data_IF_977511334974
#
_entry.id   IF_977511334974
#
_cell.length_a   1.000
_cell.length_b   1.000
_cell.length_c   1.000
_cell.angle_alpha   90.00
_cell.angle_beta   90.00
_cell.angle_gamma   90.00
#
_symmetry.space_group_name_H-M   'P 1'
#
loop_
_entity.id
_entity.type
_entity.pdbx_description
1 polymer ?
#
# COMPACT_ATOMS: atom_id res chain seq x y z
N UNK A 1 77.88 -49.13 8.56
CA UNK A 1 77.24 -48.01 7.69
C UNK A 1 76.03 -47.42 8.29
N UNK A 2 76.64 -45.92 8.99
CA UNK A 2 75.83 -45.47 10.13
C UNK A 2 74.87 -44.68 9.32
N UNK A 3 73.37 -44.63 8.99
CA UNK A 3 72.89 -43.76 8.88
C UNK A 3 72.48 -42.50 9.42
N UNK A 4 72.55 -41.65 9.39
CA UNK A 4 72.37 -40.41 10.39
C UNK A 4 71.14 -39.72 10.12
N UNK A 5 70.24 -39.68 10.59
CA UNK A 5 68.95 -39.30 10.74
C UNK A 5 69.49 -37.66 11.25
N UNK A 6 69.27 -36.94 9.52
CA UNK A 6 68.81 -35.71 10.34
C UNK A 6 67.16 -35.24 10.48
N UNK A 7 67.55 -35.07 12.24
CA UNK A 7 66.14 -34.48 12.98
C UNK A 7 65.48 -33.37 12.11
N UNK A 8 64.56 -33.13 11.38
CA UNK A 8 64.07 -31.80 10.65
C UNK A 8 63.61 -30.74 12.31
N UNK A 9 64.15 -30.13 12.40
CA UNK A 9 63.57 -29.26 13.86
C UNK A 9 62.22 -28.86 12.99
N UNK A 10 61.08 -29.08 13.30
CA UNK A 10 60.02 -28.43 13.31
C UNK A 10 60.00 -27.10 13.76
N UNK A 11 60.21 -26.29 12.93
CA UNK A 11 60.02 -24.68 13.65
C UNK A 11 58.59 -24.77 13.86
N UNK A 12 58.22 -23.96 15.05
CA UNK A 12 57.30 -23.85 16.05
C UNK A 12 56.58 -22.65 15.35
N UNK A 13 55.32 -22.20 15.16
CA UNK A 13 55.05 -20.96 14.95
C UNK A 13 55.14 -20.15 15.72
N UNK A 14 55.50 -18.54 14.98
CA UNK A 14 55.92 -17.24 15.91
C UNK A 14 54.44 -16.46 16.53
N UNK A 15 54.65 -16.23 17.36
CA UNK A 15 53.58 -15.40 18.45
C UNK A 15 52.92 -14.26 17.26
N UNK A 16 53.27 -13.64 16.65
CA UNK A 16 52.76 -12.93 15.56
C UNK A 16 52.30 -13.47 15.12
N UNK A 17 52.54 -14.91 13.97
CA UNK A 17 51.91 -15.52 13.44
C UNK A 17 50.33 -16.03 13.89
N UNK A 18 50.66 -16.72 15.33
CA UNK A 18 49.11 -16.53 15.31
C UNK A 18 48.59 -15.53 15.73
N UNK A 19 48.86 -14.54 15.90
CA UNK A 19 48.05 -12.85 16.78
C UNK A 19 47.51 -12.86 14.75
N UNK A 20 48.28 -12.41 14.01
CA UNK A 20 47.62 -12.60 12.56
C UNK A 20 46.38 -13.25 12.13
N UNK A 21 46.99 -15.14 12.22
CA UNK A 21 45.79 -15.59 12.18
C UNK A 21 43.99 -15.64 12.56
N UNK A 22 44.39 -15.12 14.06
CA UNK A 22 43.39 -15.15 14.41
C UNK A 22 42.58 -13.67 14.37
N UNK A 23 43.90 -12.94 14.20
CA UNK A 23 42.98 -11.64 13.41
C UNK A 23 42.12 -11.82 12.16
N UNK A 24 42.72 -11.99 11.36
CA UNK A 24 41.96 -12.52 10.03
C UNK A 24 40.81 -13.34 10.50
N UNK A 25 40.83 -14.16 11.30
CA UNK A 25 39.95 -15.50 11.65
C UNK A 25 38.55 -14.36 12.02
N UNK A 26 38.97 -13.33 12.95
CA UNK A 26 37.93 -12.59 13.58
C UNK A 26 37.30 -11.63 12.72
N UNK A 27 37.88 -11.10 11.80
CA UNK A 27 37.71 -10.11 10.46
C UNK A 27 36.50 -11.04 9.73
N UNK A 28 36.83 -12.26 9.43
CA UNK A 28 36.62 -13.15 8.46
C UNK A 28 35.12 -13.93 9.26
N UNK A 29 35.09 -13.76 10.43
CA UNK A 29 33.64 -14.03 11.09
C UNK A 29 32.96 -13.08 11.16
N UNK A 30 33.39 -11.88 11.89
CA UNK A 30 32.60 -10.40 11.55
C UNK A 30 32.37 -10.10 10.66
N UNK A 31 32.80 -10.67 9.32
CA UNK A 31 32.39 -10.03 7.57
C UNK A 31 31.37 -10.74 7.61
N UNK A 32 31.26 -12.64 8.34
CA UNK A 32 29.91 -13.15 7.49
C UNK A 32 29.11 -12.90 8.46
N UNK A 33 28.62 -12.20 9.99
CA UNK A 33 28.07 -12.15 10.82
C UNK A 33 26.77 -10.70 10.22
N UNK A 34 27.88 -9.97 9.19
CA UNK A 34 27.16 -8.53 8.44
C UNK A 34 26.30 -8.99 7.29
N UNK A 35 26.69 -9.96 6.67
CA UNK A 35 25.94 -10.77 5.73
C UNK A 35 24.45 -11.21 5.92
N UNK A 36 24.51 -11.84 7.28
CA UNK A 36 23.38 -12.64 7.52
C UNK A 36 21.59 -11.90 7.76
N UNK A 37 21.95 -10.91 8.12
CA UNK A 37 21.16 -9.60 8.21
C UNK A 37 20.18 -9.56 7.05
N UNK A 38 21.42 -9.50 5.89
CA UNK A 38 20.91 -8.78 4.81
C UNK A 38 20.09 -9.75 3.77
N UNK A 39 21.04 -11.23 4.00
CA UNK A 39 20.38 -12.43 3.29
C UNK A 39 18.98 -12.55 3.88
N UNK A 40 18.30 -12.65 5.22
CA UNK A 40 17.10 -13.02 6.04
C UNK A 40 15.98 -11.67 5.49
N UNK A 41 16.88 -10.36 5.48
CA UNK A 41 15.83 -9.37 4.36
C UNK A 41 15.68 -10.08 2.88
N UNK A 42 16.48 -10.31 2.49
CA UNK A 42 16.56 -10.64 1.15
C UNK A 42 15.36 -11.80 0.95
N UNK A 43 15.56 -12.63 1.22
CA UNK A 43 14.72 -13.85 1.67
C UNK A 43 13.35 -14.05 1.91
N UNK A 44 13.14 -12.91 3.02
CA UNK A 44 11.50 -12.35 3.59
C UNK A 44 10.68 -11.84 2.52
N UNK A 45 11.52 -10.77 1.74
CA UNK A 45 11.49 -10.17 0.43
C UNK A 45 11.53 -10.90 -0.47
N UNK A 46 11.37 -12.09 -0.77
CA UNK A 46 11.57 -13.21 -1.72
C UNK A 46 9.98 -13.76 -1.55
N UNK A 47 9.74 -14.55 -0.39
CA UNK A 47 8.52 -14.74 -0.09
C UNK A 47 7.49 -14.53 0.41
N UNK A 48 7.98 -12.95 -0.23
CA UNK A 48 6.95 -11.79 0.61
C UNK A 48 5.89 -11.48 -0.76
N UNK A 49 6.94 -11.42 -1.97
CA UNK A 49 6.56 -10.90 -3.32
C UNK A 49 5.89 -12.21 -4.23
N UNK A 50 6.13 -13.41 -3.47
CA UNK A 50 5.80 -14.53 -4.09
C UNK A 50 4.66 -14.45 -3.66
N UNK A 51 4.38 -14.98 -2.20
CA UNK A 51 3.10 -14.53 -1.19
C UNK A 51 1.87 -14.28 -1.51
N UNK A 52 2.87 -12.55 -1.51
CA UNK A 52 1.35 -11.39 -2.07
C UNK A 52 0.98 -11.77 -3.77
N UNK A 53 1.60 -12.14 -4.59
CA UNK A 53 0.84 -12.45 -6.07
C UNK A 53 0.00 -13.77 -5.97
N UNK A 54 0.32 -14.80 -5.16
CA UNK A 54 -0.94 -15.81 -4.47
C UNK A 54 -2.19 -15.61 -3.86
N UNK A 55 -1.95 -14.45 -2.89
CA UNK A 55 -3.01 -13.66 -2.00
C UNK A 55 -3.89 -12.51 -2.85
N UNK A 56 -3.11 -12.23 -3.97
CA UNK A 56 -3.73 -11.34 -5.21
C UNK A 56 -4.58 -11.66 -6.13
N UNK A 57 -3.87 -13.39 -6.21
CA UNK A 57 -4.73 -13.61 -7.28
C UNK A 57 -5.96 -14.44 -6.70
N UNK A 58 -5.89 -15.16 -5.31
CA UNK A 58 -7.20 -15.35 -4.62
C UNK A 58 -8.72 -14.18 -4.31
N UNK A 59 -7.51 -12.73 -4.29
CA UNK A 59 -8.84 -11.90 -3.98
C UNK A 59 -8.95 -11.56 -5.38
N UNK A 60 -8.92 -11.68 -6.92
CA UNK A 60 -8.96 -11.42 -7.42
C UNK A 60 -10.30 -12.68 -8.19
N UNK A 61 -9.68 -13.74 -7.88
CA UNK A 61 -11.27 -15.09 -7.84
C UNK A 61 -12.37 -14.66 -6.68
N UNK A 62 -11.98 -14.02 -5.56
CA UNK A 62 -12.70 -14.03 -4.69
C UNK A 62 -13.54 -12.43 -5.48
N UNK A 63 -13.11 -11.52 -5.96
CA UNK A 63 -14.04 -10.50 -6.34
C UNK A 63 -14.57 -10.54 -7.31
N UNK A 64 -14.04 -11.43 -8.61
CA UNK A 64 -14.78 -12.14 -9.60
C UNK A 64 -16.31 -13.10 -9.61
N UNK A 65 -16.01 -13.57 -8.27
CA UNK A 65 -16.86 -14.67 -8.04
C UNK A 65 -18.42 -14.13 -7.58
N UNK A 66 -17.77 -12.69 -6.52
CA UNK A 66 -19.24 -12.66 -5.50
C UNK A 66 -20.19 -12.06 -6.62
N UNK A 67 -21.20 -13.29 -6.77
CA UNK A 67 -21.94 -13.55 -7.51
C UNK A 67 -23.27 -11.64 -7.12
N UNK A 68 -22.95 -11.40 -6.02
CA UNK A 68 -23.70 -9.72 -5.39
C UNK A 68 -22.75 -8.37 -5.70
N UNK A 69 -21.77 -8.64 -6.22
CA UNK A 69 -20.96 -7.81 -6.97
C UNK A 69 -21.64 -7.75 -8.72
N UNK A 70 -22.72 -7.83 -8.83
CA UNK A 70 -23.70 -7.70 -9.98
C UNK A 70 -22.58 -6.70 -11.02
N UNK A 71 -23.06 -6.53 -12.29
CA UNK A 71 -23.03 -4.93 -13.11
C UNK A 71 -23.32 -3.77 -12.30
N UNK A 72 -24.62 -3.64 -11.27
CA UNK A 72 -25.10 -2.72 -11.00
C UNK A 72 -24.05 -2.19 -9.65
N UNK A 73 -23.42 -3.00 -9.09
CA UNK A 73 -22.45 -2.62 -7.95
C UNK A 73 -21.45 -1.74 -8.38
N UNK A 74 -20.77 -2.26 -9.33
CA UNK A 74 -19.63 -1.37 -10.04
C UNK A 74 -20.53 0.12 -10.57
N UNK A 75 -21.64 -0.10 -11.04
CA UNK A 75 -22.59 1.11 -12.07
C UNK A 75 -22.47 2.13 -10.53
N UNK A 76 -22.87 1.50 -9.44
CA UNK A 76 -23.10 2.62 -8.46
C UNK A 76 -21.99 3.35 -7.67
N UNK A 77 -20.52 2.79 -7.59
CA UNK A 77 -19.43 3.13 -7.39
C UNK A 77 -18.99 4.43 -8.54
N UNK A 78 -19.04 3.86 -9.81
CA UNK A 78 -18.67 4.70 -11.13
C UNK A 78 -19.46 5.81 -10.93
N UNK A 79 -21.12 6.12 -10.79
CA UNK A 79 -21.99 6.90 -10.86
C UNK A 79 -21.47 7.71 -9.36
N UNK A 80 -21.08 7.44 -9.06
CA UNK A 80 -21.12 8.12 -7.44
C UNK A 80 -20.41 9.56 -7.45
N UNK A 81 -21.02 10.26 -6.61
CA UNK A 81 -20.53 11.40 -6.07
C UNK A 81 -19.40 11.77 -5.33
N UNK A 82 -18.65 12.28 -5.49
CA UNK A 82 -16.95 12.18 -4.80
C UNK A 82 -17.01 13.75 -3.88
N UNK A 83 -17.94 13.10 -2.43
CA UNK A 83 -18.45 14.90 -1.73
C UNK A 83 -17.18 16.29 -1.50
N UNK A 84 -16.43 16.01 -2.07
CA UNK A 84 -15.30 17.35 -2.29
C UNK A 84 -14.72 17.27 -0.78
N UNK A 85 -15.25 16.54 0.51
CA UNK A 85 -14.93 16.38 1.76
C UNK A 85 -14.27 15.35 1.70
N UNK A 86 -12.88 15.71 1.88
CA UNK A 86 -12.20 14.18 2.27
C UNK A 86 -12.05 13.27 3.42
N UNK A 87 -13.02 12.03 3.42
CA UNK A 87 -13.42 10.97 4.29
C UNK A 87 -14.80 11.15 4.80
N UNK A 88 -15.41 11.83 4.54
CA UNK A 88 -17.46 11.58 4.32
C UNK A 88 -18.09 11.88 3.59
N UNK A 89 -18.70 11.30 3.31
CA UNK A 89 -19.72 10.86 1.92
C UNK A 89 -20.96 11.42 2.38
N UNK A 90 -20.61 13.03 2.05
CA UNK A 90 -22.26 13.99 2.14
C UNK A 90 -22.36 14.91 0.58
N UNK A 91 -23.81 14.44 0.25
CA UNK A 91 -24.45 14.80 -1.16
C UNK A 91 -23.65 16.16 -1.88
N UNK A 92 -22.27 15.92 -2.63
CA UNK A 92 -22.52 17.41 -3.50
C UNK A 92 -23.32 17.17 -5.08
N UNK A 93 -23.45 17.88 -5.61
CA UNK A 93 -24.07 19.12 -6.96
C UNK A 93 -23.01 18.01 -8.09
N UNK A 94 -23.22 17.07 -8.85
CA UNK A 94 -23.34 16.34 -10.12
C UNK A 94 -22.47 16.67 -11.49
N UNK A 95 -21.52 17.41 -10.80
CA UNK A 95 -20.29 18.69 -11.99
C UNK A 95 -18.92 18.49 -11.40
N UNK A 96 -19.03 18.47 -9.78
CA UNK A 96 -17.29 18.21 -9.42
C UNK A 96 -16.73 17.03 -9.90
N UNK A 97 -17.45 16.04 -10.16
CA UNK A 97 -16.49 14.65 -10.57
C UNK A 97 -16.22 14.26 -11.66
N UNK A 98 -16.63 14.91 -12.93
CA UNK A 98 -16.49 14.89 -14.24
C UNK A 98 -15.13 14.91 -14.97
N UNK A 99 -14.33 15.38 -13.42
CA UNK A 99 -12.49 15.82 -13.86
C UNK A 99 -11.50 15.38 -13.48
N UNK A 100 -11.71 14.35 -12.18
CA UNK A 100 -10.84 13.64 -11.54
C UNK A 100 -11.23 12.67 -11.06
N UNK A 101 -10.16 11.13 -11.79
CA UNK A 101 -9.56 10.34 -11.31
C UNK A 101 -9.12 9.94 -10.29
N UNK A 102 -10.17 10.66 -9.62
CA UNK A 102 -9.38 10.15 -8.05
C UNK A 102 -9.33 8.93 -7.19
N UNK A 103 -9.07 8.67 -6.30
CA UNK A 103 -9.23 7.26 -5.53
C UNK A 103 -10.52 7.46 -4.30
N UNK A 104 -10.99 6.53 -4.30
CA UNK A 104 -12.16 6.68 -3.38
C UNK A 104 -12.24 5.36 -2.58
N UNK A 105 -11.75 5.54 -1.01
CA UNK A 105 -11.96 4.45 -0.14
C UNK A 105 -12.80 3.97 0.83
N UNK A 106 -13.63 2.86 0.32
CA UNK A 106 -14.07 2.31 1.14
C UNK A 106 -14.54 2.28 2.51
N UNK A 107 -15.47 2.58 2.96
CA UNK A 107 -15.59 2.80 4.84
C UNK A 107 -15.20 1.46 5.12
N UNK A 108 -15.04 1.15 6.66
CA UNK A 108 -14.84 0.53 7.43
C UNK A 108 -15.59 0.37 8.61
N UNK A 109 -17.05 -0.22 8.51
CA UNK A 109 -17.30 -0.31 10.16
C UNK A 109 -15.82 -0.55 11.79
N UNK A 110 -16.07 -0.06 12.15
CA UNK A 110 -14.83 0.41 13.06
C UNK A 110 -15.28 -0.83 14.39
N UNK A 111 -16.64 -1.10 14.35
CA UNK A 111 -16.99 -2.49 15.37
C UNK A 111 -16.50 -3.85 14.31
N UNK A 112 -16.56 -4.21 13.67
CA UNK A 112 -16.42 -5.15 12.60
C UNK A 112 -15.23 -5.87 11.70
N UNK A 113 -14.59 -3.88 11.51
CA UNK A 113 -13.51 -4.16 10.12
C UNK A 113 -14.35 -4.54 9.21
N UNK A 114 -15.73 -4.60 9.22
CA UNK A 114 -15.87 -4.62 7.28
C UNK A 114 -15.93 -3.45 6.58
N UNK A 115 -15.35 -4.13 5.37
CA UNK A 115 -15.33 -3.16 4.10
C UNK A 115 -16.31 -3.28 3.46
N UNK A 116 -17.30 -2.18 2.74
CA UNK A 116 -18.52 -2.47 2.33
C UNK A 116 -18.17 -1.89 1.00
N UNK A 117 -18.38 -2.87 -0.11
CA UNK A 117 -18.35 -2.59 -1.75
C UNK A 117 -19.50 -1.90 -2.32
N UNK A 118 -20.64 -1.55 -1.59
CA UNK A 118 -21.54 -0.37 -2.11
C UNK A 118 -21.71 0.49 -0.71
N UNK A 119 -21.64 1.60 -1.60
CA UNK A 119 -22.22 3.28 -0.45
C UNK A 119 -23.50 3.14 -0.15
N UNK A 120 -23.51 3.45 1.07
CA UNK A 120 -24.88 3.73 1.73
C UNK A 120 -25.76 5.14 1.27
N UNK A 121 -26.50 4.60 -0.10
CA UNK A 121 -27.01 6.32 -0.64
C UNK A 121 -27.92 6.94 0.65
N UNK A 122 -27.94 7.87 0.63
CA UNK A 122 -28.42 8.32 2.01
C UNK A 122 -29.88 8.87 1.53
N UNK A 123 -30.08 8.89 0.89
CA UNK A 123 -31.43 9.37 -0.42
C UNK A 123 -32.44 8.18 -0.53
N UNK A 124 -31.79 7.02 -0.24
CA UNK A 124 -32.46 5.92 -0.76
C UNK A 124 -32.74 4.60 0.19
N UNK A 125 -33.74 4.56 0.99
CA UNK A 125 -33.73 3.66 2.40
C UNK A 125 -34.42 2.44 1.29
N UNK A 126 -34.27 1.10 1.96
CA UNK A 126 -33.01 0.67 3.02
C UNK A 126 -32.01 0.54 2.79
N UNK A 127 -31.13 0.60 3.72
CA UNK A 127 -29.64 0.13 3.64
C UNK A 127 -29.38 -1.37 3.44
N UNK A 128 -30.39 -1.80 2.42
CA UNK A 128 -30.29 -3.48 1.96
C UNK A 128 -29.40 -3.87 0.97
N UNK A 129 -28.15 -3.37 0.94
CA UNK A 129 -27.35 -3.47 -0.35
C UNK A 129 -26.12 -2.89 -0.38
N UNK A 130 -25.39 -2.75 1.09
CA UNK A 130 -24.21 -2.71 1.39
C UNK A 130 -23.83 -4.67 1.47
N UNK A 131 -22.68 -4.64 0.18
CA UNK A 131 -22.09 -6.14 0.40
C UNK A 131 -20.95 -6.20 1.32
N UNK A 132 -21.19 -6.97 2.58
CA UNK A 132 -19.80 -6.76 3.64
C UNK A 132 -19.03 -7.77 3.10
N UNK A 133 -17.40 -7.49 2.96
CA UNK A 133 -16.47 -7.99 2.81
C UNK A 133 -15.43 -7.58 4.63
N UNK A 134 -16.10 -8.94 5.41
CA UNK A 134 -15.50 -9.29 6.83
C UNK A 134 -14.10 -9.57 6.42
N UNK A 135 -13.42 -9.34 7.52
CA UNK A 135 -11.90 -9.22 7.94
C UNK A 135 -11.52 -10.68 7.47
N UNK A 136 -12.49 -11.72 8.06
CA UNK A 136 -12.76 -13.23 7.87
C UNK A 136 -12.45 -13.90 6.31
N UNK A 137 -13.25 -12.71 4.86
CA UNK A 137 -12.72 -12.96 3.58
C UNK A 137 -11.38 -12.25 2.87
N UNK A 138 -10.73 -11.18 3.43
CA UNK A 138 -9.73 -10.42 3.54
C UNK A 138 -8.76 -10.86 3.85
N UNK A 139 -8.28 -12.20 4.66
CA UNK A 139 -7.65 -12.71 5.09
C UNK A 139 -6.71 -13.69 4.18
N UNK A 140 -5.17 -14.09 4.33
CA UNK A 140 -4.72 -15.16 3.43
C UNK A 140 -3.43 -15.81 3.85
N UNK A 141 -3.08 -17.07 4.01
CA UNK A 141 -4.48 -17.90 3.55
C UNK A 141 -5.08 -18.05 4.08
N UNK A 142 -6.78 -18.85 3.36
CA UNK A 142 -7.67 -18.65 4.27
C UNK A 142 -7.89 -20.71 4.27
N UNK A 143 -7.00 -21.24 4.35
CA UNK A 143 -6.97 -22.79 4.73
C UNK A 143 -7.52 -23.28 6.08
N UNK A 144 -7.98 -24.24 6.30
CA UNK A 144 -8.14 -24.19 7.78
C UNK A 144 -7.44 -24.33 8.33
N UNK A 145 -6.75 -24.08 9.75
CA UNK A 145 -5.36 -24.57 10.39
C UNK A 145 -4.35 -23.70 9.59
N UNK A 146 -4.40 -23.08 9.01
CA UNK A 146 -3.08 -22.29 8.73
C UNK A 146 -3.27 -20.61 9.26
N UNK A 147 -1.83 -20.64 9.71
CA UNK A 147 -2.06 -18.97 9.74
C UNK A 147 -2.28 -17.81 8.96
N UNK A 148 -3.12 -16.94 9.22
CA UNK A 148 -3.25 -16.43 8.11
C UNK A 148 -1.44 -15.23 7.95
N UNK A 149 -0.95 -15.09 7.42
CA UNK A 149 -0.22 -13.98 6.64
C UNK A 149 -0.21 -12.75 6.54
N UNK A 150 -1.19 -12.27 5.60
CA UNK A 150 -1.71 -11.26 4.95
C UNK A 150 -2.91 -10.84 4.92
N UNK A 151 -3.43 -9.67 5.13
CA UNK A 151 -4.91 -9.03 5.16
C UNK A 151 -5.23 -8.16 3.28
N UNK A 152 -6.03 -8.15 2.83
CA UNK A 152 -5.97 -7.11 1.46
C UNK A 152 -6.95 -6.00 1.94
N UNK A 153 -6.82 -4.70 1.45
CA UNK A 153 -7.61 -4.16 1.02
C UNK A 153 -7.48 -3.14 0.05
N UNK A 154 -8.54 -2.30 -0.34
CA UNK A 154 -8.55 -1.92 -2.09
C UNK A 154 -8.98 -0.66 -1.73
N UNK A 155 -8.79 0.43 -2.72
CA UNK A 155 -9.47 1.48 -3.50
C UNK A 155 -9.98 1.34 -4.52
N UNK A 156 -10.98 2.23 -4.68
CA UNK A 156 -11.29 2.59 -5.89
C UNK A 156 -11.68 3.24 -6.48
N UNK A 157 -11.25 3.26 -8.52
CA UNK A 157 -10.97 4.50 -8.80
C UNK A 157 -12.33 4.41 -10.36
N UNK A 158 -12.94 5.81 -10.51
CA UNK A 158 -13.47 5.43 -12.16
C UNK A 158 -12.41 5.84 -13.17
N UNK A 159 -12.23 4.68 -14.35
CA UNK A 159 -11.53 4.87 -15.09
C UNK A 159 -12.29 5.92 -16.43
N UNK A 160 -11.98 7.14 -16.63
CA UNK A 160 -12.48 7.46 -17.96
C UNK A 160 -12.38 7.33 -19.14
N UNK A 161 -13.83 6.09 -20.08
CA UNK A 161 -13.18 6.13 -21.78
C UNK A 161 -12.39 7.05 -22.64
N UNK A 162 -12.89 8.42 -21.96
CA UNK A 162 -12.32 9.52 -23.18
C UNK A 162 -13.42 10.40 -24.05
N UNK A 163 -14.39 9.67 -24.43
CA UNK A 163 -15.43 9.68 -24.80
C UNK A 163 -16.39 10.95 -24.80
N UNK A 164 -16.13 11.06 -23.38
CA UNK A 164 -16.91 12.79 -23.11
C UNK A 164 -15.60 13.74 -22.65
N UNK A 165 -15.47 14.14 -23.67
CA UNK A 165 -14.83 15.53 -23.27
C UNK A 165 -15.37 16.84 -22.58
N UNK A 166 -15.36 16.69 -20.94
CA UNK A 166 -15.86 17.55 -20.72
C UNK A 166 -15.13 18.73 -20.41
N UNK A 167 -15.33 19.41 -21.52
CA UNK A 167 -14.59 20.75 -21.44
C UNK A 167 -15.10 21.60 -20.27
N UNK A 168 -14.40 22.19 -19.59
CA UNK A 168 -14.59 23.03 -18.38
C UNK A 168 -15.37 23.84 -18.83
N UNK A 169 -16.52 24.09 -17.87
CA UNK A 169 -17.27 25.18 -18.03
C UNK A 169 -18.30 24.82 -19.30
N UNK A 170 -18.78 23.53 -20.06
CA UNK A 170 -19.72 23.23 -21.03
C UNK A 170 -20.67 22.15 -19.97
N UNK A 171 -21.95 22.46 -20.64
CA UNK A 171 -22.41 21.56 -19.28
C UNK A 171 -22.90 20.10 -20.49
N UNK A 172 -22.54 19.11 -19.03
CA UNK A 172 -22.44 17.49 -19.64
C UNK A 172 -23.36 17.57 -21.13
N UNK A 173 -23.07 16.72 -21.96
CA UNK A 173 -23.67 16.64 -23.38
C UNK A 173 -24.86 16.23 -22.88
N UNK A 174 -26.04 16.43 -22.82
CA UNK A 174 -27.59 15.95 -22.22
C UNK A 174 -27.53 14.10 -22.77
N UNK A 175 -26.40 13.59 -23.40
CA UNK A 175 -26.36 12.36 -24.06
C UNK A 175 -25.06 11.50 -23.42
N UNK A 176 -24.56 12.61 -22.71
CA UNK A 176 -23.22 11.73 -21.99
C UNK A 176 -23.59 10.69 -21.63
N UNK A 177 -23.02 9.19 -22.00
CA UNK A 177 -23.15 7.76 -21.56
C UNK A 177 -22.12 8.09 -21.00
N UNK A 178 -22.23 7.99 -19.44
CA UNK A 178 -20.94 7.26 -18.79
C UNK A 178 -21.24 5.63 -18.26
N UNK A 179 -21.67 4.87 -19.17
CA UNK A 179 -22.15 3.40 -19.39
C UNK A 179 -20.76 2.50 -19.29
N UNK A 180 -20.22 3.26 -20.06
CA UNK A 180 -18.71 2.42 -20.80
C UNK A 180 -17.64 2.80 -19.82
N UNK A 181 -17.60 4.02 -19.06
CA UNK A 181 -16.34 3.86 -17.95
C UNK A 181 -16.36 2.87 -17.00
N UNK A 182 -15.26 2.45 -16.85
CA UNK A 182 -14.61 1.05 -16.04
C UNK A 182 -14.15 1.35 -14.72
N UNK A 183 -14.61 0.85 -13.63
CA UNK A 183 -13.64 0.77 -12.15
C UNK A 183 -12.94 0.00 -12.13
N UNK A 184 -11.65 0.80 -11.60
CA UNK A 184 -10.08 0.38 -11.40
C UNK A 184 -10.13 0.15 -10.51
N UNK A 185 -9.56 -0.75 -8.91
CA UNK A 185 -9.19 -1.08 -8.41
C UNK A 185 -7.55 -1.41 -7.79
N UNK A 186 -7.28 -0.47 -6.83
CA UNK A 186 -6.04 -0.85 -6.21
C UNK A 186 -6.19 -1.40 -5.01
N UNK A 187 -5.88 -2.83 -5.50
CA UNK A 187 -5.76 -3.83 -3.95
C UNK A 187 -4.65 -3.99 -3.43
N UNK A 188 -4.80 -3.76 -2.33
CA UNK A 188 -3.13 -3.75 -1.58
C UNK A 188 -3.55 -5.33 -0.18
N UNK A 189 -1.94 -5.64 -0.72
CA UNK A 189 -1.43 -6.79 -0.06
C UNK A 189 -1.02 -6.36 1.00
N UNK A 190 -1.32 -6.22 2.36
CA UNK A 190 -0.38 -6.25 3.65
C UNK A 190 -0.12 -7.59 4.38
N UNK A 191 0.97 -7.49 5.17
CA UNK A 191 1.42 -8.48 6.06
C UNK A 191 0.80 -8.02 7.45
N UNK A 192 -0.10 -9.06 8.15
CA UNK A 192 -1.01 -9.21 9.54
C UNK A 192 0.44 -8.86 10.34
N UNK A 193 -0.05 -7.71 11.18
CA UNK A 193 1.12 -7.25 12.47
C UNK A 193 1.62 -8.69 12.92
N UNK A 194 2.59 -8.76 13.50
CA UNK A 194 3.62 -9.79 13.69
C UNK A 194 3.72 -9.40 14.88
N UNK A 195 3.16 -8.86 16.10
CA UNK A 195 3.41 -8.85 17.51
C UNK A 195 2.03 -9.33 18.11
N UNK A 196 1.13 -9.92 17.21
CA UNK A 196 -0.60 -10.19 17.93
C UNK A 196 -0.24 -10.96 18.74
N UNK A 197 -0.82 -11.29 19.76
CA UNK A 197 -0.34 -11.86 20.64
C UNK A 197 -1.58 -13.13 20.73
N UNK A 198 -1.57 -14.15 20.61
CA UNK A 198 -2.97 -15.15 20.46
C UNK A 198 -2.99 -16.01 22.00
N UNK A 199 -4.36 -16.04 22.43
CA UNK A 199 -4.38 -16.40 23.53
C UNK A 199 -4.28 -17.99 23.41
N UNK A 200 -4.11 -18.63 24.82
CA UNK A 200 -3.67 -20.21 24.45
C UNK A 200 -5.55 -20.59 24.04
N UNK A 201 -5.13 -21.71 23.40
CA UNK A 201 -6.31 -22.46 22.60
C UNK A 201 -6.93 -21.52 21.45
N UNK A 202 -6.68 -20.66 21.07
CA UNK A 202 -6.90 -19.63 20.39
C UNK A 202 -6.41 -19.84 18.71
N UNK A 203 -6.15 -19.74 17.56
CA UNK A 203 -5.54 -19.49 16.21
C UNK A 203 -5.59 -17.90 16.10
N UNK A 204 -4.34 -17.18 15.39
CA UNK A 204 -4.41 -16.13 14.89
C UNK A 204 -6.00 -15.73 14.11
N UNK A 205 -6.36 -16.65 13.47
CA UNK A 205 -7.19 -16.55 12.25
C UNK A 205 -8.56 -15.96 13.57
N UNK A 206 -9.01 -16.95 14.36
CA UNK A 206 -9.85 -16.51 15.10
C UNK A 206 -9.46 -15.05 15.95
N UNK A 207 -8.94 -14.71 16.28
CA UNK A 207 -8.28 -13.65 16.91
C UNK A 207 -8.75 -12.43 15.78
N UNK A 208 -8.05 -12.30 14.96
CA UNK A 208 -8.31 -10.90 13.60
C UNK A 208 -9.11 -10.94 12.72
N UNK A 209 -10.10 -12.34 12.96
CA UNK A 209 -11.98 -12.37 12.37
C UNK A 209 -12.53 -11.90 13.13
N UNK A 210 -12.11 -11.77 14.59
CA UNK A 210 -13.28 -11.49 15.65
C UNK A 210 -13.69 -12.71 16.09
N UNK A 211 -13.79 -13.81 15.87
CA UNK A 211 -14.73 -14.28 16.00
C UNK A 211 -15.45 -14.81 17.52
N UNK A 212 -16.88 -14.88 17.86
CA UNK A 212 -17.49 -15.15 18.80
C UNK A 212 -16.36 -15.85 19.88
N UNK A 213 -15.99 -17.06 19.69
CA UNK A 213 -15.32 -17.55 21.07
C UNK A 213 -14.23 -17.32 21.45
N UNK A 214 -14.15 -16.03 20.91
CA UNK A 214 -12.08 -15.19 21.19
C UNK A 214 -13.25 -14.34 22.04
N UNK A 215 -12.78 -14.16 23.60
CA UNK A 215 -13.12 -12.77 24.39
C UNK A 215 -12.77 -11.52 23.13
N UNK A 216 -13.67 -10.59 23.69
CA UNK A 216 -13.56 -9.29 23.14
C UNK A 216 -12.18 -8.43 23.17
N UNK A 217 -11.56 -8.97 24.79
CA UNK A 217 -10.70 -7.69 24.95
C UNK A 217 -9.11 -8.55 24.20
N UNK A 218 -9.42 -9.94 23.46
CA UNK A 218 -8.64 -10.86 23.00
C UNK A 218 -8.64 -10.45 21.49
N UNK A 219 -9.63 -9.83 20.84
CA UNK A 219 -10.08 -9.08 19.65
C UNK A 219 -8.64 -7.91 18.84
N UNK A 220 -8.21 -8.44 17.68
CA UNK A 220 -7.05 -7.80 17.42
C UNK A 220 -7.30 -7.57 16.32
N UNK A 221 -6.93 -5.88 15.29
CA UNK A 221 -7.16 -6.14 14.32
C UNK A 221 -6.17 -6.93 13.46
N UNK A 222 -6.15 -7.20 12.01
CA UNK A 222 -4.91 -7.80 11.32
C UNK A 222 -3.49 -6.82 10.92
N UNK A 223 -4.14 -5.46 11.16
CA UNK A 223 -3.50 -4.35 10.94
C UNK A 223 -3.97 -3.27 11.84
N UNK A 224 -3.06 -3.11 13.15
CA UNK A 224 -3.66 -2.00 14.47
C UNK A 224 -2.97 -0.64 13.60
N UNK A 225 -3.80 0.39 13.92
CA UNK A 225 -3.60 1.61 14.29
C UNK A 225 -3.80 2.27 15.24
N UNK A 226 -2.62 3.29 15.86
CA UNK A 226 -3.10 3.82 16.97
C UNK A 226 -4.29 5.37 16.45
N UNK A 227 -4.36 6.03 17.32
CA UNK A 227 -5.46 7.63 17.01
C UNK A 227 -4.86 8.40 15.98
N UNK A 228 -3.34 8.30 15.83
CA UNK A 228 -2.56 9.05 15.04
C UNK A 228 -2.79 8.60 13.37
N UNK A 229 -3.24 7.30 13.91
CA UNK A 229 -3.29 6.48 12.45
C UNK A 229 -1.92 5.92 12.40
N UNK A 230 -0.92 5.67 13.16
CA UNK A 230 0.81 4.90 12.86
C UNK A 230 -0.26 3.55 13.48
N UNK A 231 0.91 3.00 12.45
CA UNK A 231 1.13 1.31 12.52
C UNK A 231 1.02 0.91 14.06
N UNK A 232 0.17 0.04 14.76
CA UNK A 232 1.05 -0.32 15.63
C UNK A 232 1.81 -1.55 16.13
N UNK A 233 1.64 -2.39 14.66
CA UNK A 233 2.20 -3.99 14.71
C UNK A 233 1.99 -4.77 15.46
N UNK A 234 0.82 -4.55 16.46
CA UNK A 234 0.50 -5.65 17.74
C UNK A 234 -1.20 -5.71 17.27
N UNK A 235 -1.90 -5.08 16.24
CA UNK A 235 -3.04 -5.41 16.36
C UNK A 235 -4.38 -4.70 16.83
N UNK A 236 -3.31 -3.51 18.23
CA UNK A 236 -4.44 -2.81 18.79
C UNK A 236 -4.96 -1.46 18.40
N UNK A 237 -5.73 -0.98 18.50
CA UNK A 237 -6.19 0.48 18.51
C UNK A 237 -7.42 0.09 17.31
N UNK A 238 -7.26 1.20 16.03
CA UNK A 238 -8.18 0.94 15.47
C UNK A 238 -7.72 0.34 14.27
N UNK A 239 -8.90 0.05 13.03
CA UNK A 239 -8.18 -0.50 12.05
C UNK A 239 -7.38 0.13 10.85
N UNK A 240 -6.21 -0.22 10.45
CA UNK A 240 -5.25 0.89 9.81
C UNK A 240 -5.80 0.56 8.30
N UNK A 241 -6.88 1.49 7.79
CA UNK A 241 -7.36 2.07 6.51
C UNK A 241 -6.09 2.17 5.61
N UNK A 242 -6.43 2.00 4.34
CA UNK A 242 -5.53 3.07 3.13
C UNK A 242 -5.53 3.99 3.10
N UNK A 243 -5.16 4.86 2.62
CA UNK A 243 -4.84 6.52 2.55
C UNK A 243 -4.78 7.51 1.42
N UNK A 244 -5.24 8.38 1.00
CA UNK A 244 -4.76 9.23 0.18
C UNK A 244 -3.98 10.18 0.14
N UNK A 245 -3.17 10.78 -0.19
CA UNK A 245 -2.59 12.03 0.08
C UNK A 245 -2.42 12.55 -1.26
N UNK A 246 -2.48 14.23 -1.55
CA UNK A 246 -2.05 15.09 -2.82
C UNK A 246 -0.85 14.88 -2.97
N UNK A 247 -0.07 14.94 -3.70
CA UNK A 247 1.05 14.93 -4.30
C UNK A 247 0.78 16.10 -5.94
N UNK A 248 2.19 16.54 -5.74
CA UNK A 248 2.79 17.51 -7.05
C UNK A 248 3.35 16.90 -7.82
N UNK A 249 3.52 16.76 -9.30
CA UNK A 249 4.73 16.17 -10.07
C UNK A 249 5.21 17.50 -10.79
N UNK A 250 6.51 17.97 -10.22
CA UNK A 250 7.34 18.89 -10.64
C UNK A 250 8.53 18.31 -11.38
N UNK A 251 8.78 18.76 -13.13
CA UNK A 251 9.66 17.97 -13.59
C UNK A 251 10.87 19.13 -14.16
N UNK A 252 10.81 19.73 -13.26
CA UNK A 252 12.22 20.84 -13.50
C UNK A 252 12.61 21.45 -11.83
N UNK A 253 13.99 21.50 -11.62
CA UNK A 253 14.36 22.50 -10.04
C UNK A 253 13.94 23.57 -10.15
N UNK A 254 13.17 24.03 -8.83
CA UNK A 254 13.13 25.25 -9.05
C UNK A 254 14.14 26.42 -9.06
N UNK A 255 15.31 26.09 -8.81
CA UNK A 255 16.65 26.94 -8.32
C UNK A 255 17.05 26.57 -10.05
N UNK A 256 17.04 25.52 -11.10
CA UNK A 256 17.71 25.85 -12.08
C UNK A 256 16.74 25.17 -13.15
N UNK A 257 16.24 25.79 -14.47
CA UNK A 257 15.19 24.91 -15.05
C UNK A 257 15.89 24.18 -15.92
N UNK A 258 17.08 23.89 -16.24
CA UNK A 258 17.46 23.16 -17.07
C UNK A 258 17.86 21.61 -16.38
N UNK A 259 17.57 21.53 -14.87
CA UNK A 259 17.51 20.44 -14.50
C UNK A 259 16.35 19.75 -14.45
N UNK A 260 15.94 18.64 -15.31
CA UNK A 260 14.76 18.02 -14.97
C UNK A 260 14.82 16.52 -14.29
N UNK A 261 13.62 16.39 -13.70
CA UNK A 261 13.48 14.93 -13.05
C UNK A 261 11.89 14.31 -13.15
N UNK A 262 12.59 13.57 -13.36
CA UNK A 262 10.77 12.34 -13.62
C UNK A 262 10.38 11.05 -12.60
N UNK A 263 11.25 11.45 -11.43
CA UNK A 263 11.35 10.48 -10.59
C UNK A 263 11.27 11.27 -9.20
N UNK A 264 10.35 12.09 -8.99
CA UNK A 264 9.92 13.01 -7.80
C UNK A 264 8.51 13.22 -7.81
N UNK A 265 7.88 12.67 -6.61
CA UNK A 265 6.34 13.09 -6.31
C UNK A 265 6.66 14.26 -4.81
N UNK A 266 6.26 15.21 -5.13
CA UNK A 266 6.38 16.46 -4.05
C UNK A 266 5.25 16.43 -2.70
N UNK A 267 5.30 16.12 -2.00
CA UNK A 267 4.11 16.10 -0.84
C UNK A 267 3.68 17.62 -0.25
N UNK A 268 2.50 17.63 0.56
CA UNK A 268 1.85 18.88 0.28
C UNK A 268 3.10 19.69 1.50
N UNK A 269 3.14 21.20 1.29
CA UNK A 269 3.61 22.14 2.05
C UNK A 269 3.49 22.27 3.45
N UNK A 270 2.33 21.84 4.12
CA UNK A 270 2.04 22.25 4.76
C UNK A 270 2.75 21.06 6.23
N UNK A 271 3.58 20.78 6.61
CA UNK A 271 3.73 19.87 7.63
C UNK A 271 3.79 19.68 8.78
N UNK A 272 2.30 20.31 8.77
CA UNK A 272 1.87 20.38 10.00
C UNK A 272 0.30 19.46 10.81
N UNK A 273 -0.22 19.25 10.15
CA UNK A 273 -1.39 18.32 10.24
C UNK A 273 -2.22 17.07 9.56
N UNK A 274 -1.43 16.65 8.28
CA UNK A 274 -1.70 15.69 7.97
C UNK A 274 -0.80 14.17 7.89
N UNK A 275 -0.46 13.82 9.17
CA UNK A 275 0.57 12.60 9.25
C UNK A 275 0.54 11.99 8.03
N UNK A 276 -0.27 11.99 7.08
CA UNK A 276 -0.33 10.69 5.92
C UNK A 276 1.28 10.80 4.64
N UNK A 277 1.08 12.04 4.56
CA UNK A 277 2.33 11.75 4.25
C UNK A 277 4.19 11.28 4.52
N UNK A 278 4.01 11.61 6.31
CA UNK A 278 5.13 10.80 6.77
C UNK A 278 4.83 8.81 6.19
N UNK A 279 3.67 8.39 5.87
CA UNK A 279 3.58 6.81 5.73
C UNK A 279 3.90 6.87 4.01
N UNK A 280 3.23 7.90 3.67
CA UNK A 280 3.79 7.86 1.92
C UNK A 280 5.34 7.98 1.78
N UNK A 281 6.10 8.78 2.53
CA UNK A 281 7.63 8.93 2.52
C UNK A 281 8.38 7.62 3.21
N UNK A 282 7.93 6.30 2.93
CA UNK A 282 9.06 5.70 3.29
C UNK A 282 9.72 5.08 2.18
N UNK A 283 10.59 4.40 2.46
CA UNK A 283 11.26 3.81 1.36
C UNK A 283 11.08 2.00 1.35
N UNK A 284 10.75 1.80 -0.11
CA UNK A 284 9.86 0.43 -0.20
C UNK A 284 7.99 0.56 -0.41
N UNK A 285 7.71 1.98 0.16
CA UNK A 285 6.26 2.43 0.07
C UNK A 285 5.67 2.06 -1.38
N UNK A 286 4.59 1.53 -1.57
CA UNK A 286 3.88 1.61 -2.76
C UNK A 286 3.15 2.37 -2.90
N UNK A 287 2.58 3.14 -4.11
CA UNK A 287 1.85 4.54 -4.31
C UNK A 287 1.38 3.98 -5.74
N UNK A 288 -0.34 4.09 -5.84
CA UNK A 288 -0.62 4.32 -6.90
C UNK A 288 -1.37 5.72 -7.36
N UNK A 289 -0.96 6.02 -8.24
CA UNK A 289 -1.09 7.51 -8.91
C UNK A 289 -2.81 7.58 -8.96
N UNK A 290 -3.54 8.59 -9.61
CA UNK A 290 -4.72 9.02 -9.92
C UNK A 290 -4.93 8.32 -11.28
N UNK A 291 -3.76 8.27 -12.24
CA UNK A 291 -3.46 7.91 -13.42
C UNK A 291 -3.20 6.28 -14.08
N UNK A 292 -3.34 5.60 -12.33
CA UNK A 292 -3.44 4.51 -12.41
C UNK A 292 -1.71 3.61 -12.58
N UNK A 293 -0.75 4.42 -12.65
CA UNK A 293 0.18 3.87 -12.53
C UNK A 293 0.87 3.63 -11.12
N UNK A 294 1.67 2.58 -10.69
CA UNK A 294 1.71 2.14 -9.81
C UNK A 294 3.40 2.41 -9.56
N UNK A 295 4.03 2.92 -8.23
CA UNK A 295 5.32 3.41 -7.65
C UNK A 295 5.73 2.88 -6.96
N UNK A 296 7.13 2.61 -6.85
CA UNK A 296 7.76 2.56 -5.58
C UNK A 296 9.40 3.08 -4.97
N UNK A 297 8.69 3.90 -3.95
CA UNK A 297 9.57 4.82 -3.39
C UNK A 297 10.97 4.66 -3.09
N UNK A 298 12.21 4.89 -3.26
CA UNK A 298 13.10 4.49 -3.69
C UNK A 298 14.22 5.17 -3.03
N UNK A 299 14.07 6.47 -2.22
CA UNK A 299 14.44 7.84 -1.44
C UNK A 299 14.00 8.54 -1.10
N UNK A 300 14.27 9.29 0.21
CA UNK A 300 12.94 10.05 0.81
C UNK A 300 14.60 10.93 1.10
N UNK A 301 14.58 12.41 0.18
CA UNK A 301 15.83 13.06 0.83
C UNK A 301 15.85 13.84 1.85
N UNK A 302 16.38 14.19 2.44
CA UNK A 302 16.57 15.19 3.11
C UNK A 302 15.61 16.40 3.15
N UNK A 303 14.85 17.37 3.54
CA UNK A 303 14.57 18.35 2.93
C UNK A 303 14.74 19.53 4.05
N UNK A 304 15.02 20.91 3.66
CA UNK A 304 15.48 22.20 4.60
C UNK A 304 13.91 21.99 4.72
N UNK A 305 13.88 22.96 6.18
CA UNK A 305 12.18 23.19 7.25
C UNK A 305 11.36 24.36 5.86
N UNK A 306 11.99 24.80 4.94
CA UNK A 306 11.48 25.33 4.11
C UNK A 306 11.15 24.90 2.57
N UNK A 307 11.79 24.03 2.71
CA UNK A 307 11.59 23.32 1.45
C UNK A 307 10.42 21.94 1.20
N UNK A 308 9.33 21.89 0.08
CA UNK A 308 8.41 21.27 -0.16
C UNK A 308 9.01 19.57 0.06
N UNK A 309 8.58 18.75 1.13
CA UNK A 309 9.09 17.30 1.16
C UNK A 309 8.69 16.59 -0.15
N UNK A 310 9.62 15.94 -0.83
CA UNK A 310 9.63 15.23 -1.62
C UNK A 310 10.19 13.83 -1.73
N UNK A 311 9.50 12.90 -2.17
CA UNK A 311 10.17 11.29 -2.55
C UNK A 311 10.76 10.85 -3.79
N UNK A 312 11.66 9.97 -3.98
CA UNK A 312 12.61 9.64 -5.16
C UNK A 312 11.11 8.07 -5.55
N UNK A 313 10.55 7.72 -6.85
CA UNK A 313 9.84 6.99 -7.51
C UNK A 313 10.72 5.94 -8.36
N UNK A 314 10.27 4.62 -8.49
CA UNK A 314 10.62 3.65 -9.58
C UNK A 314 9.21 3.07 -10.00
N UNK A 315 8.83 2.88 -11.06
CA UNK A 315 9.52 3.32 -12.43
C UNK A 315 9.21 5.28 -11.77
N UNK A 316 9.84 6.01 -12.96
CA UNK A 316 9.97 7.37 -13.27
C UNK A 316 8.52 7.49 -13.64
N UNK A 317 7.53 8.67 -13.68
CA UNK A 317 6.75 9.17 -13.68
C UNK A 317 6.65 9.12 -15.51
N UNK A 318 5.22 9.00 -15.51
CA UNK A 318 4.96 8.77 -17.54
C UNK A 318 6.02 10.05 -18.14
N UNK A 319 6.16 10.18 -19.27
CA UNK A 319 6.47 11.15 -20.03
C UNK A 319 5.32 12.18 -20.71
N UNK A 320 4.38 11.62 -20.51
CA UNK A 320 3.00 12.17 -21.16
C UNK A 320 2.43 13.69 -20.06
N UNK A 321 2.80 12.95 -19.02
CA UNK A 321 2.84 14.04 -17.64
C UNK A 321 3.50 15.40 -17.86
N UNK A 322 2.89 16.12 -18.68
CA UNK A 322 3.63 17.80 -18.07
C UNK A 322 3.49 18.43 -16.95
N UNK A 323 4.34 19.82 -16.96
CA UNK A 323 4.24 20.36 -15.72
C UNK A 323 3.06 21.59 -16.05
N UNK A 324 2.59 21.85 -17.31
CA UNK A 324 1.66 23.15 -17.21
C UNK A 324 0.23 23.00 -17.22
N UNK A 325 0.17 23.75 -15.60
CA UNK A 325 -1.21 24.39 -15.36
C UNK A 325 -2.25 24.06 -15.81
N UNK A 326 -3.64 23.62 -14.47
CA UNK A 326 -4.47 23.78 -14.56
C UNK A 326 -5.52 22.73 -15.27
N UNK A 327 -5.95 21.99 -14.70
CA UNK A 327 -7.48 20.98 -14.20
C UNK A 327 -7.71 19.75 -14.95
N UNK A 328 -7.04 19.49 -16.45
CA UNK A 328 -7.17 17.65 -16.38
C UNK A 328 -6.43 17.08 -16.81
N UNK A 329 -5.93 15.83 -16.23
CA UNK A 329 -5.05 14.73 -16.51
C UNK A 329 -3.69 14.90 -15.59
N UNK A 330 -3.61 15.32 -14.55
CA UNK A 330 -2.51 15.99 -13.55
C UNK A 330 -2.78 15.00 -12.90
N UNK A 331 -1.61 14.41 -12.11
CA UNK A 331 -1.07 13.83 -11.27
C UNK A 331 -1.20 14.59 -9.46
N UNK A 332 -2.50 14.63 -9.24
CA UNK A 332 -2.67 15.69 -8.19
C UNK A 332 -2.77 14.18 -6.54
N UNK A 333 -3.37 13.22 -6.88
CA UNK A 333 -3.32 12.29 -5.59
C UNK A 333 -2.53 11.13 -5.50
N UNK A 334 -2.06 10.44 -4.34
CA UNK A 334 -1.69 8.84 -4.63
C UNK A 334 -2.41 7.91 -3.29
N UNK A 335 -2.80 7.01 -3.70
CA UNK A 335 -3.09 6.16 -2.57
C UNK A 335 -2.21 4.71 -2.25
N UNK A 336 -2.44 4.99 -0.84
CA UNK A 336 -1.38 3.72 -0.53
C UNK A 336 -1.74 3.29 1.10
N UNK A 337 -1.20 2.48 1.88
CA UNK A 337 -1.11 2.04 3.18
C UNK A 337 -0.43 2.57 4.10
N UNK A 338 -0.57 2.87 5.38
CA UNK A 338 -0.07 3.46 6.47
C UNK A 338 1.78 2.39 6.42
N UNK A 339 1.25 0.89 6.70
CA UNK A 339 2.12 -0.16 6.28
C UNK A 339 2.70 -0.17 5.26
N UNK A 340 3.69 -0.47 4.56
CA UNK A 340 4.45 -1.04 3.34
C UNK A 340 3.64 -2.32 3.26
N UNK A 341 2.94 -2.40 1.93
CA UNK A 341 2.43 -3.75 1.34
C UNK A 341 3.63 -4.30 1.22
N UNK A 342 3.07 -5.41 1.40
CA UNK A 342 3.84 -6.75 0.40
C UNK A 342 3.62 -6.70 -1.11
N UNK A 343 2.77 -6.34 -1.51
CA UNK A 343 2.32 -6.29 -2.44
C UNK A 343 0.96 -5.29 -3.44
N UNK A 344 0.88 -4.51 -4.31
CA UNK A 344 -0.53 -3.60 -4.97
C UNK A 344 -0.31 -4.70 -6.45
N UNK A 345 -1.45 -4.54 -6.38
CA UNK A 345 -2.17 -5.38 -8.19
C UNK A 345 -3.16 -4.20 -8.19
N UNK A 346 -3.30 -3.46 -9.35
CA UNK A 346 -4.29 -2.59 -10.32
C UNK A 346 -4.95 -4.07 -11.16
N UNK A 347 -6.39 -3.35 -10.91
CA UNK A 347 -7.59 -4.44 -11.18
C UNK A 347 -8.48 -3.58 -12.48
N UNK A 348 -8.71 -3.62 -13.42
CA UNK A 348 -9.55 -2.94 -14.01
C UNK A 348 -11.08 -3.62 -14.40
N UNK A 349 -12.22 -3.12 -14.14
CA UNK A 349 -13.73 -4.17 -14.41
C UNK A 349 -14.75 -3.19 -15.07
N UNK A 350 -15.09 -3.78 -16.01
CA UNK A 350 -15.91 -3.38 -16.76
C UNK A 350 -17.53 -3.82 -16.14
N UNK A 351 -18.51 -2.52 -15.72
CA UNK A 351 -19.57 -3.18 -15.64
C UNK A 351 -20.89 -3.23 -16.28
#
# INVERSE_FOLDING_TARGET
>A
MMHMHTRRSHRAFSLIEVMIAVLILALGLLGLGAVFPVVIRQQRQGTDATMGVLASNATQAILSNLESIDSGAWRRWRDQPSTGQYGSLGLGTGNQYLLQTEWMLPEVDERTGATFLALNNPNTSPLNELIPLNIRDRIFPLAQGADPQFVWDFAIQRVHDGDNRIIPGSPPAPNATFNNDSVRLAIFIRRIDQRIRVPQGSTLQQVVSRQPSVPAADHRWPVGADDDGVPTGDGNGVYSEPRTVHVEARFVDPNDANITFRDRLYGPITQGTDPSWRFAAQVGQKLVDNLGNLYTVVSVPPVAPADQPYVKVSPSLPSHLNQAENNAGLLTQVVFTPQIPADVILWTVKP
#
